data_IF_588885246428
#
_entry.id   IF_588885246428
#
_cell.length_a   1.000
_cell.length_b   1.000
_cell.length_c   1.000
_cell.angle_alpha   90.00
_cell.angle_beta   90.00
_cell.angle_gamma   90.00
#
_symmetry.space_group_name_H-M   'P 1'
#
loop_
_entity.id
_entity.type
_entity.pdbx_description
1 polymer ?
#
# COMPACT_ATOMS: atom_id res chain seq x y z
N UNK A 1 5.29 -20.93 3.02
CA UNK A 1 5.67 -19.67 3.77
C UNK A 1 6.51 -18.87 3.19
N UNK A 2 5.63 -17.65 2.81
CA UNK A 2 6.80 -16.72 1.66
C UNK A 2 7.36 -15.58 2.43
N UNK A 3 8.57 -16.22 2.73
CA UNK A 3 9.28 -14.97 3.33
C UNK A 3 9.76 -13.81 2.26
N UNK A 4 8.80 -13.03 2.53
CA UNK A 4 9.12 -11.90 1.45
C UNK A 4 9.78 -10.89 2.45
N UNK A 5 10.82 -10.57 1.66
CA UNK A 5 11.72 -9.75 2.71
C UNK A 5 11.18 -8.40 2.30
N UNK A 6 11.62 -7.68 3.34
CA UNK A 6 10.87 -6.54 3.84
C UNK A 6 11.68 -5.22 2.64
N UNK A 7 11.28 -4.92 1.24
CA UNK A 7 11.39 -3.88 0.27
C UNK A 7 10.98 -1.91 1.00
N UNK A 8 9.94 -1.89 1.82
CA UNK A 8 9.68 -0.33 2.07
C UNK A 8 10.46 -0.16 3.85
N UNK A 9 11.13 0.98 3.54
CA UNK A 9 11.67 1.49 4.47
C UNK A 9 9.99 2.30 5.45
N UNK A 10 10.39 2.46 6.76
CA UNK A 10 8.80 3.04 8.07
C UNK A 10 8.43 3.82 6.82
N UNK A 11 8.98 5.03 6.76
CA UNK A 11 8.32 6.58 6.32
C UNK A 11 7.57 6.08 5.11
N UNK A 12 7.76 5.48 4.01
CA UNK A 12 7.25 5.23 3.09
C UNK A 12 6.03 3.93 3.07
N UNK A 13 5.64 3.05 4.03
CA UNK A 13 4.74 2.14 4.46
C UNK A 13 3.99 3.45 5.23
N UNK A 14 4.31 4.20 6.33
CA UNK A 14 2.81 5.88 6.98
C UNK A 14 2.93 6.07 5.61
N UNK A 15 3.06 6.87 4.52
CA UNK A 15 2.62 7.33 3.56
C UNK A 15 1.67 6.55 2.80
N UNK A 16 2.04 4.90 2.31
CA UNK A 16 0.63 4.31 1.95
C UNK A 16 -0.45 4.20 2.80
N UNK A 17 -0.25 4.26 4.17
CA UNK A 17 -1.19 3.44 4.92
C UNK A 17 -1.83 5.19 4.82
N UNK A 18 -1.30 6.19 4.54
CA UNK A 18 -2.12 7.34 5.01
C UNK A 18 -3.10 7.88 3.86
N UNK A 19 -2.26 7.25 2.27
CA UNK A 19 -3.19 7.14 1.10
C UNK A 19 -3.84 6.00 1.15
N UNK A 20 -3.83 5.04 1.56
CA UNK A 20 -4.60 4.31 1.47
C UNK A 20 -6.17 4.44 2.20
N UNK A 21 -6.00 4.97 3.81
CA UNK A 21 -7.33 5.63 4.40
C UNK A 21 -7.99 6.54 3.33
N UNK A 22 -7.30 7.71 2.38
CA UNK A 22 -7.59 8.57 1.96
C UNK A 22 -8.37 8.28 1.20
N UNK A 23 -7.98 7.08 -0.10
CA UNK A 23 -8.68 6.78 -1.18
C UNK A 23 -9.30 6.19 -0.76
N UNK A 24 -9.70 4.85 0.35
CA UNK A 24 -11.11 4.71 1.34
C UNK A 24 -12.09 5.27 1.49
N UNK A 25 -11.60 6.45 1.95
CA UNK A 25 -12.67 7.67 2.42
C UNK A 25 -13.21 7.91 1.27
N UNK A 26 -12.09 8.52 0.18
CA UNK A 26 -12.54 9.12 -1.21
C UNK A 26 -13.56 8.27 -2.59
N UNK A 27 -13.08 6.67 -2.54
CA UNK A 27 -14.49 5.39 -2.46
C UNK A 27 -15.62 5.75 -2.09
N UNK A 28 -15.46 5.91 -0.48
CA UNK A 28 -16.56 5.78 -0.04
C UNK A 28 -17.77 7.06 0.21
N UNK A 29 -17.14 8.73 -0.24
CA UNK A 29 -18.18 9.56 -0.35
C UNK A 29 -18.35 10.05 -1.90
N UNK A 30 -17.30 10.13 -2.38
CA UNK A 30 -16.99 10.26 -3.87
C UNK A 30 -18.00 9.57 -4.97
N UNK A 31 -17.60 8.25 -4.81
CA UNK A 31 -17.76 7.07 -6.06
C UNK A 31 -18.99 6.64 -6.01
N UNK A 32 -20.05 6.69 -6.87
CA UNK A 32 -21.28 5.80 -6.88
C UNK A 32 -21.17 4.35 -6.57
N UNK A 33 -21.93 3.83 -6.12
CA UNK A 33 -22.32 2.46 -5.57
C UNK A 33 -22.14 1.63 -6.53
N UNK A 34 -21.57 0.49 -6.63
CA UNK A 34 -21.03 -0.22 -7.71
C UNK A 34 -19.49 -0.64 -8.44
N UNK A 35 -19.00 -1.39 -9.35
CA UNK A 35 -18.09 -1.36 -10.05
C UNK A 35 -16.77 -0.66 -9.56
N UNK A 36 -16.74 1.11 -9.62
CA UNK A 36 -15.88 1.97 -9.53
C UNK A 36 -15.65 2.02 -8.26
N UNK A 37 -16.72 1.99 -7.07
CA UNK A 37 -16.43 2.18 -5.44
C UNK A 37 -15.64 1.04 -4.65
N UNK A 38 -16.19 -0.44 -5.77
CA UNK A 38 -15.49 -1.62 -5.37
C UNK A 38 -14.12 -1.21 -5.81
N UNK A 39 -13.52 -0.92 -7.00
CA UNK A 39 -12.19 -0.64 -7.15
C UNK A 39 -11.67 0.37 -6.70
N UNK A 40 -12.39 1.50 -5.99
CA UNK A 40 -11.55 2.23 -5.20
C UNK A 40 -10.89 1.83 -4.06
N UNK A 41 -11.86 1.06 -2.99
CA UNK A 41 -11.95 -0.05 -1.95
C UNK A 41 -10.45 -0.96 -2.41
N UNK A 42 -10.62 -1.61 -3.62
CA UNK A 42 -9.56 -2.92 -3.88
C UNK A 42 -8.23 -1.76 -3.81
N UNK A 43 -8.46 -0.28 -4.55
CA UNK A 43 -6.81 -0.16 -4.79
C UNK A 43 -6.25 0.91 -2.97
N UNK A 44 -7.20 0.56 -2.46
CA UNK A 44 -7.19 1.50 -0.98
C UNK A 44 -6.52 0.25 -0.19
N UNK A 45 -7.27 -1.23 -0.78
CA UNK A 45 -6.46 -2.10 0.30
C UNK A 45 -5.20 -2.36 -0.15
N UNK A 46 -4.96 -2.66 -1.46
CA UNK A 46 -3.65 -2.93 -1.59
C UNK A 46 -2.80 -2.02 -0.88
N UNK A 47 -3.02 -0.58 -1.56
CA UNK A 47 -2.03 0.13 -0.50
C UNK A 47 -1.82 0.29 1.09
N UNK A 48 -2.43 -0.59 1.86
CA UNK A 48 -2.93 -0.97 3.04
C UNK A 48 -1.93 -2.25 3.29
N UNK A 49 -2.36 -3.19 2.62
CA UNK A 49 -1.49 -4.48 2.77
C UNK A 49 -0.26 -4.60 2.18
N UNK A 50 0.49 -3.59 1.14
CA UNK A 50 1.96 -3.08 0.75
C UNK A 50 2.65 -2.57 2.23
N UNK A 51 1.95 -1.69 2.77
CA UNK A 51 1.86 -0.82 3.93
C UNK A 51 2.40 -1.66 5.03
N UNK A 52 1.34 -2.75 5.43
CA UNK A 52 1.36 -3.67 6.67
C UNK A 52 2.42 -4.22 6.29
N UNK A 53 2.77 -5.28 5.11
CA UNK A 53 3.79 -6.28 4.69
C UNK A 53 5.02 -5.74 4.88
N UNK A 54 4.73 -4.40 4.19
CA UNK A 54 6.18 -3.80 4.10
C UNK A 54 6.89 -4.34 3.06
N UNK A 55 6.25 -4.91 1.72
CA UNK A 55 6.37 -5.65 0.51
C UNK A 55 5.57 -4.71 -0.28
N UNK A 56 6.42 -4.75 -1.79
CA UNK A 56 6.00 -3.86 -3.00
C UNK A 56 6.61 -4.44 -3.65
N UNK A 57 5.57 -4.84 -5.15
CA UNK A 57 5.84 -6.02 -6.11
C UNK A 57 6.66 -5.30 -7.03
N UNK A 58 6.40 -3.61 -7.29
CA UNK A 58 6.49 -2.44 -7.84
C UNK A 58 8.25 -2.25 -7.48
N UNK A 59 8.50 -1.64 -6.54
CA UNK A 59 9.63 -1.76 -5.96
C UNK A 59 10.60 -2.27 -6.10
N UNK A 60 10.07 -3.78 -5.83
CA UNK A 60 11.30 -5.17 -5.60
C UNK A 60 11.57 -5.27 -7.50
N UNK A 61 10.43 -4.94 -8.15
CA UNK A 61 11.02 -5.56 -9.51
C UNK A 61 11.95 -4.56 -9.84
N UNK A 62 11.83 -3.35 -9.66
CA UNK A 62 12.89 -1.88 -9.58
C UNK A 62 14.41 -2.43 -8.46
N UNK A 63 14.54 -3.40 -8.01
CA UNK A 63 15.63 -3.60 -7.38
C UNK A 63 15.87 -3.19 -6.23
N UNK A 64 14.62 -2.28 -5.76
CA UNK A 64 14.88 -1.71 -4.63
C UNK A 64 14.70 -2.57 -2.80
N UNK A 65 15.59 -2.32 -2.09
CA UNK A 65 16.05 -3.04 -0.52
C UNK A 65 15.56 -1.95 0.09
N UNK A 66 15.02 -2.71 1.55
CA UNK A 66 15.16 -1.42 2.37
C UNK A 66 16.35 -1.07 2.97
N UNK A 67 16.86 0.32 3.02
CA UNK A 67 17.76 0.75 4.05
C UNK A 67 17.31 0.70 5.04
N UNK A 68 17.26 -0.04 6.28
CA UNK A 68 17.28 0.19 7.69
C UNK A 68 17.82 1.63 7.94
N UNK A 69 17.20 2.43 8.43
CA UNK A 69 17.64 3.26 9.38
C UNK A 69 17.95 3.21 10.58
N UNK A 70 18.22 1.96 10.76
CA UNK A 70 18.62 1.18 12.22
C UNK A 70 20.01 0.16 12.14
N UNK A 71 20.52 0.31 11.81
CA UNK A 71 21.67 -0.42 11.26
C UNK A 71 23.05 0.95 11.22
#
# INVERSE_FOLDING_TARGET
MFHLKRNLPSWERAVRLCLGVIAALGAFYFLPAGTLRMLGFGTAGMLAATAIVGFCPACAMLGRKAADPAR
#
